data_IF_226093778957
#
_entry.id   IF_226093778957
#
_cell.length_a   1.000
_cell.length_b   1.000
_cell.length_c   1.000
_cell.angle_alpha   90.00
_cell.angle_beta   90.00
_cell.angle_gamma   90.00
#
_symmetry.space_group_name_H-M   'P 1'
#
loop_
_entity.id
_entity.type
_entity.pdbx_description
1 polymer ?
#
# COMPACT_ATOMS: atom_id res chain seq x y z
N UNK A 1 44.74 4.03 54.50
CA UNK A 1 44.72 3.61 53.27
C UNK A 1 44.20 3.00 52.38
N UNK A 2 43.55 1.71 52.86
CA UNK A 2 42.90 0.39 52.20
C UNK A 2 41.28 1.71 52.23
N UNK A 3 40.74 2.37 53.32
CA UNK A 3 39.72 2.84 53.24
C UNK A 3 39.41 3.97 52.15
N UNK A 4 40.28 4.98 52.05
CA UNK A 4 40.39 5.69 50.94
C UNK A 4 40.34 5.37 49.80
N UNK A 5 41.28 4.23 49.31
CA UNK A 5 41.04 3.64 48.29
C UNK A 5 39.63 3.16 47.88
N UNK A 6 38.98 2.56 48.90
CA UNK A 6 37.62 2.33 48.73
C UNK A 6 36.70 3.35 48.29
N UNK A 7 36.60 4.59 49.07
CA UNK A 7 35.94 5.73 48.84
C UNK A 7 36.25 6.23 47.52
N UNK A 8 37.12 6.59 46.71
CA UNK A 8 37.17 6.87 45.59
C UNK A 8 36.77 6.24 44.69
N UNK A 9 37.16 4.11 44.72
CA UNK A 9 36.29 2.94 43.88
C UNK A 9 34.69 3.33 44.11
N UNK A 10 34.50 4.08 45.04
CA UNK A 10 32.61 3.66 45.24
C UNK A 10 32.59 5.24 44.32
N UNK A 11 33.27 6.05 44.73
CA UNK A 11 33.38 7.42 44.29
C UNK A 11 32.92 7.49 42.86
N UNK A 12 34.18 6.86 42.46
CA UNK A 12 34.01 6.45 40.92
C UNK A 12 33.03 5.56 40.22
N UNK A 13 32.57 4.84 40.73
CA UNK A 13 31.55 3.76 40.13
C UNK A 13 29.98 4.58 40.55
N UNK A 14 29.68 5.10 41.38
CA UNK A 14 28.73 6.00 41.63
C UNK A 14 28.79 7.62 40.28
N UNK A 15 29.68 7.84 39.85
CA UNK A 15 30.18 8.67 38.96
C UNK A 15 30.01 8.33 37.47
N UNK A 16 30.46 6.99 36.77
CA UNK A 16 30.65 5.68 36.36
C UNK A 16 29.01 5.68 35.71
N UNK A 17 27.92 5.09 36.59
CA UNK A 17 26.75 4.74 37.01
C UNK A 17 25.90 6.45 36.51
N UNK A 18 26.16 7.20 36.89
CA UNK A 18 25.28 8.75 36.09
C UNK A 18 25.74 9.10 34.86
N UNK A 19 26.87 8.99 34.86
CA UNK A 19 27.13 8.90 32.99
C UNK A 19 26.48 8.62 32.40
N UNK A 20 26.36 6.61 33.10
CA UNK A 20 25.65 5.75 31.75
C UNK A 20 24.13 5.90 31.93
N UNK A 21 23.60 6.00 32.91
CA UNK A 21 21.95 6.92 32.93
C UNK A 21 21.79 8.28 32.08
N UNK A 22 23.08 9.09 32.32
CA UNK A 22 22.68 10.47 31.53
C UNK A 22 22.98 10.08 30.05
N UNK A 23 23.68 8.98 29.28
CA UNK A 23 24.25 8.98 27.85
C UNK A 23 22.63 7.59 27.50
N UNK A 24 22.06 7.19 27.97
CA UNK A 24 20.83 6.23 28.16
C UNK A 24 19.60 6.98 27.40
N UNK A 25 19.47 7.76 28.99
CA UNK A 25 18.09 9.24 28.68
C UNK A 25 18.46 9.96 27.30
N UNK A 26 19.79 10.22 27.22
CA UNK A 26 19.58 11.31 25.72
C UNK A 26 19.62 10.35 24.20
N UNK A 27 20.13 9.18 24.75
CA UNK A 27 19.85 8.05 23.54
C UNK A 27 18.05 8.10 22.67
N UNK A 28 17.01 8.26 24.65
CA UNK A 28 15.62 7.79 24.40
C UNK A 28 15.04 9.14 24.07
N UNK A 29 15.85 10.16 24.26
CA UNK A 29 15.66 11.74 23.72
C UNK A 29 15.73 11.36 22.47
N UNK A 30 16.91 11.03 22.02
CA UNK A 30 17.03 11.47 20.51
C UNK A 30 16.57 11.06 19.80
N UNK A 31 15.88 9.43 20.12
CA UNK A 31 14.98 8.70 19.46
C UNK A 31 13.54 9.26 19.61
N UNK A 32 13.22 9.59 20.18
CA UNK A 32 11.77 10.05 20.98
C UNK A 32 11.46 11.56 19.54
N UNK A 33 13.04 12.54 19.30
CA UNK A 33 12.70 13.17 18.86
C UNK A 33 12.80 13.21 17.38
N UNK A 34 13.69 12.32 16.69
CA UNK A 34 13.76 11.80 15.72
C UNK A 34 11.98 11.13 15.33
N UNK A 35 11.84 10.24 15.82
CA UNK A 35 10.00 9.79 15.89
C UNK A 35 9.04 11.01 15.60
N UNK A 36 9.11 11.74 16.77
CA UNK A 36 8.03 13.03 16.46
C UNK A 36 8.57 13.67 15.06
N UNK A 37 10.03 14.28 15.07
CA UNK A 37 10.09 14.80 13.66
C UNK A 37 9.58 14.32 12.49
N UNK A 38 9.62 12.57 12.44
CA UNK A 38 8.68 11.47 11.08
C UNK A 38 7.52 11.72 11.49
N UNK A 39 6.71 11.95 12.38
CA UNK A 39 5.53 11.76 12.55
C UNK A 39 4.76 13.05 11.95
N UNK A 40 5.61 14.66 12.17
CA UNK A 40 4.86 15.95 11.74
C UNK A 40 5.17 15.81 10.28
N UNK A 41 6.33 15.15 9.81
CA UNK A 41 6.64 15.15 8.57
C UNK A 41 5.79 14.45 7.86
N UNK A 42 4.95 13.24 8.54
CA UNK A 42 4.54 12.35 7.89
C UNK A 42 3.09 12.98 7.90
N UNK A 43 2.20 13.65 9.14
CA UNK A 43 1.24 14.61 9.23
C UNK A 43 1.21 16.02 8.14
N UNK A 44 2.28 16.74 7.78
CA UNK A 44 2.02 17.69 7.17
C UNK A 44 2.14 16.60 5.61
N UNK A 45 2.73 16.09 5.04
CA UNK A 45 2.21 15.30 3.79
C UNK A 45 1.22 14.98 3.81
N UNK A 46 0.35 14.33 4.78
CA UNK A 46 -1.04 13.83 4.68
C UNK A 46 -1.71 15.05 4.18
N UNK A 47 -1.78 16.67 4.91
CA UNK A 47 -2.41 17.96 4.75
C UNK A 47 -1.50 18.23 3.50
N UNK A 48 -1.08 18.22 2.86
CA UNK A 48 -0.90 18.57 1.71
C UNK A 48 -0.88 17.67 0.40
N UNK A 49 -1.45 16.50 0.79
CA UNK A 49 -2.27 16.11 -0.38
C UNK A 49 -3.15 15.92 0.12
N UNK A 50 -3.91 16.00 0.81
CA UNK A 50 -5.52 16.19 0.93
C UNK A 50 -5.98 17.85 -0.03
N UNK A 51 -5.15 18.92 0.29
CA UNK A 51 -5.07 20.03 -0.91
C UNK A 51 -5.07 19.86 -2.20
N UNK A 52 -3.73 18.91 -2.26
CA UNK A 52 -3.55 18.34 -3.88
C UNK A 52 -4.91 17.76 -4.54
N UNK A 53 -5.54 16.53 -3.89
CA UNK A 53 -6.61 15.45 -4.41
C UNK A 53 -7.79 16.41 -4.04
N UNK A 54 -8.22 17.63 -3.77
CA UNK A 54 -9.14 18.66 -3.73
C UNK A 54 -8.86 19.27 -4.95
N UNK A 55 -7.52 19.47 -4.83
CA UNK A 55 -7.42 20.40 -6.49
C UNK A 55 -7.69 19.68 -7.74
N UNK A 56 -7.01 18.71 -7.56
CA UNK A 56 -7.47 17.41 -8.62
C UNK A 56 -9.01 17.37 -8.81
N UNK A 57 -9.60 17.19 -7.98
CA UNK A 57 -11.33 17.00 -7.88
C UNK A 57 -12.12 17.80 -8.52
N UNK A 58 -11.37 19.32 -8.30
CA UNK A 58 -11.85 20.72 -9.39
C UNK A 58 -11.44 20.32 -10.34
N UNK A 59 -10.89 19.81 -11.31
CA UNK A 59 -9.95 19.89 -12.32
C UNK A 59 -8.96 21.00 -12.85
N UNK A 60 -8.38 21.69 -11.21
CA UNK A 60 -7.46 22.53 -11.26
C UNK A 60 -5.98 21.57 -11.63
N UNK A 61 -5.06 22.21 -12.18
CA UNK A 61 -3.80 21.55 -11.87
C UNK A 61 -3.09 21.88 -10.40
N UNK A 62 -3.03 20.54 -10.22
CA UNK A 62 -2.21 20.46 -8.71
C UNK A 62 -0.49 20.83 -9.12
N UNK A 63 -0.46 21.60 -8.46
CA UNK A 63 1.08 22.01 -8.81
C UNK A 63 1.91 21.06 -8.23
N UNK A 64 2.00 19.93 -8.19
CA UNK A 64 2.28 18.85 -7.73
C UNK A 64 2.37 18.05 -9.60
N UNK A 65 3.57 18.28 -10.09
CA UNK A 65 3.85 17.75 -11.44
C UNK A 65 3.51 16.13 -11.76
N UNK A 66 2.78 15.50 -12.44
CA UNK A 66 2.59 14.30 -12.42
C UNK A 66 1.67 13.80 -11.57
N UNK A 67 0.68 14.17 -10.30
CA UNK A 67 -0.11 13.93 -9.33
C UNK A 67 -1.76 13.61 -10.39
N UNK A 68 -1.64 12.97 -9.90
CA UNK A 68 -2.90 12.04 -10.99
C UNK A 68 -3.49 10.98 -10.06
N UNK A 69 -4.96 10.01 -10.56
CA UNK A 69 -5.19 8.84 -9.80
C UNK A 69 -5.26 7.88 -10.29
N UNK A 70 -4.27 7.74 -11.45
CA UNK A 70 -3.55 6.85 -11.89
C UNK A 70 -2.59 5.75 -10.83
N UNK A 71 -1.77 6.35 -9.96
CA UNK A 71 -0.81 5.96 -9.19
C UNK A 71 0.31 5.85 -9.66
N UNK A 72 0.57 6.83 -10.52
CA UNK A 72 2.13 7.45 -10.55
C UNK A 72 2.80 8.00 -9.36
N UNK A 73 4.09 7.24 -9.17
CA UNK A 73 4.40 7.92 -8.07
C UNK A 73 5.28 9.51 -8.33
N UNK A 74 4.76 10.57 -7.38
CA UNK A 74 5.79 11.71 -7.44
C UNK A 74 6.37 11.89 -5.86
N UNK A 75 7.09 12.68 -6.20
CA UNK A 75 7.66 13.02 -4.41
C UNK A 75 7.36 14.28 -4.18
N UNK A 76 7.00 14.67 -2.90
CA UNK A 76 6.75 15.44 -2.02
C UNK A 76 7.65 15.52 -1.34
N UNK A 77 8.33 17.17 -0.36
CA UNK A 77 9.16 16.86 0.41
C UNK A 77 8.63 18.23 1.84
N UNK A 78 9.00 17.48 2.80
CA UNK A 78 8.51 18.60 3.99
C UNK A 78 9.76 18.35 4.93
N UNK A 79 10.28 19.48 5.49
CA UNK A 79 10.99 19.28 6.18
C UNK A 79 13.08 18.83 6.18
N UNK A 80 13.08 18.76 5.37
CA UNK A 80 14.10 17.97 4.49
C UNK A 80 13.89 16.29 4.37
N UNK A 81 12.69 15.80 4.42
CA UNK A 81 12.50 14.09 4.24
C UNK A 81 11.54 14.69 2.77
N UNK A 82 12.02 13.57 1.95
CA UNK A 82 11.45 13.19 0.63
C UNK A 82 10.61 12.20 0.77
N UNK A 83 9.06 12.06 0.90
CA UNK A 83 8.43 10.68 0.50
C UNK A 83 8.17 10.69 -1.01
N UNK A 84 8.06 9.42 -1.48
CA UNK A 84 7.75 9.03 -2.59
C UNK A 84 5.84 8.75 -2.40
N UNK A 85 4.77 9.45 -2.64
CA UNK A 85 3.51 9.01 -2.72
C UNK A 85 2.90 8.51 -4.20
N UNK A 86 1.54 8.31 -4.04
CA UNK A 86 0.86 7.77 -4.98
C UNK A 86 -0.84 7.80 -4.55
N UNK A 87 -1.23 8.89 -5.57
CA UNK A 87 -2.78 8.61 -5.75
C UNK A 87 -3.65 7.93 -6.43
N UNK A 88 -4.26 6.90 -5.92
CA UNK A 88 -4.77 5.79 -7.08
C UNK A 88 -6.62 5.78 -6.87
N UNK A 89 -7.18 6.17 -7.78
CA UNK A 89 -8.43 5.32 -7.71
C UNK A 89 -8.74 4.04 -7.11
N UNK A 90 -9.79 3.97 -6.18
CA UNK A 90 -10.18 2.54 -5.87
C UNK A 90 -10.84 1.69 -7.19
N UNK A 91 -12.03 2.72 -7.64
CA UNK A 91 -12.44 1.69 -8.71
C UNK A 91 -11.64 1.54 -10.12
N UNK A 92 -10.40 2.40 -9.98
CA UNK A 92 -9.03 1.65 -11.15
C UNK A 92 -8.28 0.50 -11.02
N UNK A 93 -8.67 0.21 -9.56
CA UNK A 93 -7.79 -0.86 -9.13
C UNK A 93 -9.15 -2.56 -9.37
N UNK A 94 -8.35 -3.63 -9.47
CA UNK A 94 -9.36 -4.89 -9.89
C UNK A 94 -10.33 -5.06 -8.26
N UNK A 95 -11.00 -5.22 -7.99
CA UNK A 95 -12.09 -5.40 -6.16
C UNK A 95 -11.78 -7.57 -6.64
N UNK A 96 -10.83 -7.97 -5.25
CA UNK A 96 -11.15 -9.30 -5.11
C UNK A 96 -11.98 -9.91 -4.86
N UNK A 97 -13.22 -9.25 -4.39
CA UNK A 97 -14.28 -9.69 -3.83
C UNK A 97 -15.53 -9.53 -5.36
N UNK A 98 -15.91 -8.62 -5.79
CA UNK A 98 -16.62 -8.35 -6.87
C UNK A 98 -16.43 -8.44 -8.17
N UNK A 99 -15.25 -8.29 -8.53
CA UNK A 99 -14.61 -8.60 -9.82
C UNK A 99 -15.07 -9.77 -10.65
N UNK A 100 -15.52 -9.91 -12.27
CA UNK A 100 -15.99 -10.37 -12.70
C UNK A 100 -14.87 -11.46 -13.04
N UNK A 101 -15.20 -12.84 -13.25
CA UNK A 101 -13.78 -14.12 -12.94
C UNK A 101 -13.06 -13.68 -14.85
N UNK A 102 -13.34 -13.37 -15.59
CA UNK A 102 -12.76 -13.00 -16.65
C UNK A 102 -11.45 -11.58 -16.69
N UNK A 103 -11.91 -10.62 -15.56
CA UNK A 103 -11.36 -9.50 -15.15
C UNK A 103 -9.79 -9.88 -14.05
N UNK A 104 -9.76 -10.94 -13.64
CA UNK A 104 -9.42 -11.56 -12.62
C UNK A 104 -8.17 -12.42 -13.85
N UNK A 105 -8.72 -13.68 -14.53
CA UNK A 105 -7.85 -14.11 -15.59
C UNK A 105 -6.94 -13.44 -16.20
N UNK A 106 -7.79 -11.81 -16.43
CA UNK A 106 -6.99 -10.88 -17.38
C UNK A 106 -5.77 -10.40 -16.68
N UNK A 107 -5.59 -10.39 -15.43
CA UNK A 107 -5.06 -10.26 -14.59
C UNK A 107 -3.95 -11.34 -13.94
N UNK A 108 -3.99 -12.83 -14.38
CA UNK A 108 -3.63 -13.38 -13.94
C UNK A 108 -3.60 -13.91 -12.48
N UNK A 109 -4.98 -13.75 -12.27
CA UNK A 109 -5.35 -14.25 -10.72
C UNK A 109 -6.49 -15.42 -11.24
N UNK A 110 -6.25 -16.69 -10.79
CA UNK A 110 -7.56 -18.01 -10.62
C UNK A 110 -8.45 -17.83 -10.48
N UNK A 111 -9.68 -17.36 -11.35
CA UNK A 111 -11.05 -17.31 -10.37
C UNK A 111 -11.78 -18.64 -9.39
N UNK A 112 -11.36 -19.59 -9.72
CA UNK A 112 -11.10 -20.64 -8.75
C UNK A 112 -11.01 -20.63 -7.65
N UNK A 113 -9.70 -20.04 -7.30
CA UNK A 113 -8.51 -20.07 -6.37
C UNK A 113 -9.62 -18.60 -5.35
N UNK A 114 -9.84 -17.53 -6.07
CA UNK A 114 -11.19 -16.88 -5.55
C UNK A 114 -12.32 -17.00 -4.69
N UNK A 115 -13.22 -17.88 -5.45
CA UNK A 115 -14.24 -18.52 -5.16
C UNK A 115 -13.78 -19.34 -4.05
N UNK A 116 -13.09 -20.24 -4.18
CA UNK A 116 -12.38 -20.58 -2.56
C UNK A 116 -12.21 -20.11 -1.51
N UNK A 117 -11.31 -18.83 -1.90
CA UNK A 117 -11.11 -17.99 -0.73
C UNK A 117 -12.71 -17.38 0.10
N UNK A 118 -13.78 -16.87 -1.46
CA UNK A 118 -14.99 -16.48 -0.81
C UNK A 118 -15.58 -17.70 0.08
N UNK A 119 -15.72 -18.31 -0.44
CA UNK A 119 -16.16 -19.85 0.39
C UNK A 119 -15.75 -20.10 1.91
N UNK A 120 -14.52 -19.96 2.18
CA UNK A 120 -13.70 -19.55 3.40
C UNK A 120 -14.07 -18.43 4.12
N UNK A 121 -15.19 -17.37 3.56
CA UNK A 121 -15.55 -16.49 4.66
C UNK A 121 -17.36 -16.46 5.24
N UNK A 122 -17.29 -15.81 6.31
CA UNK A 122 -18.46 -15.89 6.14
C UNK A 122 -19.40 -15.01 5.47
N UNK A 123 -20.26 -14.68 5.38
CA UNK A 123 -20.83 -13.55 3.99
C UNK A 123 -20.66 -12.50 4.72
N UNK A 124 -20.32 -11.09 4.03
CA UNK A 124 -20.34 -9.85 4.27
C UNK A 124 -18.80 -9.72 4.82
N UNK A 125 -17.77 -10.69 5.16
CA UNK A 125 -16.55 -10.82 5.90
C UNK A 125 -15.27 -10.49 4.50
N UNK A 126 -14.55 -10.11 5.00
CA UNK A 126 -13.15 -9.86 4.42
C UNK A 126 -12.06 -9.69 5.30
N UNK A 127 -10.94 -10.40 4.40
CA UNK A 127 -9.84 -10.48 4.89
C UNK A 127 -9.17 -9.00 5.74
N UNK A 128 -8.72 -8.88 6.40
CA UNK A 128 -8.05 -7.65 7.31
C UNK A 128 -7.23 -6.81 6.00
N UNK A 129 -6.69 -7.75 5.38
CA UNK A 129 -5.54 -6.82 4.51
C UNK A 129 -5.41 -7.60 3.17
N UNK A 130 -5.01 -6.91 2.03
CA UNK A 130 -4.48 -6.91 0.23
C UNK A 130 -3.91 -8.34 0.44
N UNK A 131 -3.02 -8.22 1.08
CA UNK A 131 -1.77 -9.65 1.10
C UNK A 131 -2.32 -10.55 1.97
N UNK A 132 -3.13 -10.78 2.81
CA UNK A 132 -4.13 -11.78 3.40
C UNK A 132 -4.99 -12.20 2.26
N UNK A 133 -5.99 -11.89 1.38
CA UNK A 133 -6.88 -12.27 0.65
C UNK A 133 -5.59 -12.82 -0.60
N UNK A 134 -4.98 -11.72 -0.67
CA UNK A 134 -3.66 -12.75 -2.12
C UNK A 134 -2.78 -13.89 -1.70
N UNK A 135 -2.55 -14.16 -0.01
CA UNK A 135 -2.37 -15.61 0.16
C UNK A 135 -3.23 -17.01 -0.18
N UNK A 136 -4.73 -16.02 0.84
CA UNK A 136 -5.43 -17.38 0.88
C UNK A 136 -6.14 -17.85 -0.87
N UNK A 137 -5.34 -16.88 -2.04
CA UNK A 137 -5.81 -17.34 -3.16
C UNK A 137 -4.58 -18.18 -3.55
N UNK A 138 -3.76 -18.18 -2.89
CA UNK A 138 -1.85 -18.51 -3.29
C UNK A 138 -1.33 -17.58 -3.81
N UNK A 139 -1.91 -17.06 -3.93
CA UNK A 139 -0.77 -15.56 -4.24
C UNK A 139 0.51 -15.02 -3.25
N UNK A 140 1.66 -15.69 -4.12
CA UNK A 140 2.69 -15.32 -3.02
C UNK A 140 4.49 -14.86 -3.87
N UNK A 141 5.46 -14.69 -2.53
CA UNK A 141 6.73 -13.96 -3.44
C UNK A 141 6.46 -12.66 -4.34
N UNK A 142 7.19 -12.77 -5.45
CA UNK A 142 7.22 -11.73 -6.49
C UNK A 142 6.01 -10.94 -6.91
N UNK A 143 5.42 -12.06 -7.38
CA UNK A 143 3.89 -12.21 -7.92
C UNK A 143 2.80 -11.66 -7.46
N UNK A 144 3.18 -11.68 -6.00
CA UNK A 144 2.11 -10.67 -4.94
C UNK A 144 2.11 -9.34 -5.31
N UNK A 145 3.85 -9.06 -5.17
CA UNK A 145 4.58 -7.69 -4.75
C UNK A 145 3.92 -6.87 -6.71
N UNK A 146 4.09 -8.01 -7.85
CA UNK A 146 3.43 -6.89 -9.31
C UNK A 146 2.05 -7.30 -8.88
N UNK A 147 1.67 -7.67 -8.56
CA UNK A 147 -0.46 -7.44 -8.33
C UNK A 147 -0.78 -6.73 -8.07
N UNK A 148 -0.06 -6.51 -6.61
CA UNK A 148 -0.65 -5.54 -5.11
C UNK A 148 -1.04 -4.18 -6.00
N UNK A 149 -0.31 -3.80 -6.96
CA UNK A 149 -0.45 -2.02 -6.83
C UNK A 149 -2.39 -2.43 -7.80
N UNK A 150 -1.95 -3.28 -8.69
CA UNK A 150 -3.48 -3.38 -9.53
C UNK A 150 -4.87 -3.88 -8.61
N UNK A 151 -4.68 -4.36 -7.49
CA UNK A 151 -6.16 -5.15 -6.77
C UNK A 151 -6.64 -4.19 -5.82
N UNK A 152 -7.52 -4.37 -5.56
CA UNK A 152 -7.99 -3.81 -4.29
C UNK A 152 -8.71 -4.36 -3.83
N UNK A 153 -9.36 -4.39 -2.29
CA UNK A 153 -10.48 -4.55 -1.15
C UNK A 153 -11.71 -3.07 -0.89
N UNK A 154 -11.29 -2.34 -1.65
CA UNK A 154 -12.18 -1.25 -1.38
C UNK A 154 -13.08 -0.53 -2.24
N UNK A 155 -13.09 -1.26 -3.47
CA UNK A 155 -14.45 -1.26 -4.19
C UNK A 155 -15.81 -1.40 -3.75
N UNK A 156 -16.55 -0.74 -4.15
CA UNK A 156 -18.45 -0.81 -3.25
C UNK A 156 -18.96 -1.52 -4.55
N UNK A 157 -18.39 -1.80 -5.58
CA UNK A 157 -18.80 -2.41 -6.54
C UNK A 157 -17.63 -3.27 -7.71
N UNK A 158 -18.52 -3.72 -8.65
CA UNK A 158 -17.95 -4.74 -9.31
C UNK A 158 -17.20 -4.23 -10.94
N UNK A 159 -17.26 -2.33 -10.90
CA UNK A 159 -17.22 -1.56 -11.90
C UNK A 159 -16.16 -0.95 -11.54
N UNK A 160 -14.63 -2.12 -13.21
CA UNK A 160 -13.49 -1.16 -13.36
C UNK A 160 -13.70 0.34 -13.79
N UNK A 161 -13.08 1.24 -13.39
CA UNK A 161 -12.69 2.52 -14.01
C UNK A 161 -12.15 2.45 -15.33
N UNK A 162 -12.12 2.61 -16.33
CA UNK A 162 -11.20 2.72 -17.39
C UNK A 162 -10.57 4.57 -17.64
N UNK A 163 -11.22 5.01 -17.10
CA UNK A 163 -10.37 6.81 -16.90
C UNK A 163 -9.52 6.59 -16.27
N UNK A 164 -9.36 5.95 -15.14
CA UNK A 164 -8.15 6.11 -14.12
C UNK A 164 -7.30 4.72 -14.05
N UNK A 165 -7.35 3.34 -14.81
CA UNK A 165 -6.58 2.57 -14.55
C UNK A 165 -5.34 2.54 -13.80
N UNK A 166 -5.18 1.61 -12.61
CA UNK A 166 -3.91 1.69 -11.76
C UNK A 166 -2.59 0.75 -12.86
N UNK A 167 -1.52 1.52 -13.16
CA UNK A 167 -0.58 0.86 -13.19
C UNK A 167 -0.26 -0.72 -13.52
N UNK A 168 0.00 -0.87 -15.27
CA UNK A 168 -0.15 -1.90 -15.67
C UNK A 168 -1.65 -2.74 -15.96
N UNK A 169 -3.07 -2.15 -16.01
CA UNK A 169 -4.22 -2.45 -16.55
C UNK A 169 -4.30 -1.30 -17.57
N UNK A 170 -3.65 -0.76 -18.08
CA UNK A 170 -4.02 0.35 -19.17
C UNK A 170 -4.59 -0.80 -20.34
N UNK A 171 -4.14 -1.76 -20.34
CA UNK A 171 -4.15 -2.43 -21.95
C UNK A 171 -5.54 -3.41 -21.21
N UNK A 172 -6.00 -3.48 -19.91
CA UNK A 172 -6.86 -4.77 -19.87
C UNK A 172 -8.03 -4.68 -20.45
N UNK A 173 -8.83 -3.46 -21.15
CA UNK A 173 -9.63 -3.40 -21.64
C UNK A 173 -9.41 -4.68 -22.84
N UNK A 174 -8.37 -3.54 -23.95
CA UNK A 174 -7.95 -4.74 -24.87
C UNK A 174 -8.18 -6.24 -24.98
N UNK A 175 -7.32 -7.11 -23.68
CA UNK A 175 -7.23 -7.93 -23.12
C UNK A 175 -8.57 -8.66 -23.07
N UNK A 176 -9.79 -8.12 -22.20
CA UNK A 176 -11.09 -8.50 -22.25
C UNK A 176 -11.34 -8.66 -23.34
N UNK A 177 -11.95 -7.66 -23.82
CA UNK A 177 -12.50 -7.63 -25.50
C UNK A 177 -12.39 -8.86 -26.30
N UNK A 178 -10.29 -9.36 -26.89
CA UNK A 178 -9.81 -10.36 -26.84
C UNK A 178 -10.72 -12.02 -26.53
N UNK A 179 -10.52 -11.72 -25.17
CA UNK A 179 -11.10 -12.60 -24.13
C UNK A 179 -12.74 -13.15 -24.73
N UNK A 180 -13.49 -12.04 -24.88
CA UNK A 180 -15.21 -12.58 -25.19
C UNK A 180 -15.12 -12.72 -26.55
N UNK A 181 -13.96 -12.45 -27.52
CA UNK A 181 -14.42 -12.36 -28.88
C UNK A 181 -13.74 -14.32 -28.68
N UNK A 182 -12.63 -14.58 -28.27
CA UNK A 182 -12.45 -15.80 -27.82
C UNK A 182 -13.86 -16.63 -27.11
N UNK A 183 -14.56 -16.55 -26.31
CA UNK A 183 -15.96 -16.94 -26.10
C UNK A 183 -16.51 -17.23 -26.97
N UNK A 184 -17.07 -16.63 -27.47
CA UNK A 184 -17.95 -15.64 -28.71
C UNK A 184 -17.70 -17.15 -30.08
N UNK A 185 -16.62 -17.29 -30.08
CA UNK A 185 -16.02 -18.12 -31.16
C UNK A 185 -16.43 -19.28 -30.87
N UNK A 186 -15.56 -20.07 -29.41
CA UNK A 186 -15.58 -21.40 -29.15
C UNK A 186 -17.06 -21.98 -29.05
N UNK A 187 -18.31 -21.19 -28.48
CA UNK A 187 -19.60 -21.26 -28.45
C UNK A 187 -20.12 -21.52 -29.86
N UNK A 188 -19.58 -20.70 -30.93
CA UNK A 188 -20.01 -21.16 -33.07
C UNK A 188 -19.13 -22.52 -33.02
N UNK A 189 -18.42 -22.90 -32.69
CA UNK A 189 -17.49 -24.14 -32.88
C UNK A 189 -18.34 -26.12 -32.55
N UNK A 190 -18.77 -25.67 -31.58
CA UNK A 190 -19.57 -26.86 -30.96
C UNK A 190 -21.00 -27.04 -31.30
N UNK A 191 -21.52 -26.96 -32.89
CA UNK A 191 -22.66 -27.73 -33.23
C UNK A 191 -22.26 -28.39 -34.51
N UNK A 192 -21.59 -29.59 -34.23
CA UNK A 192 -21.87 -31.07 -35.80
C UNK A 192 -21.16 -32.13 -35.03
#
# INVERSE_FOLDING_TARGET
>A
MVATLLSVLLLASLVALLQARTMASLRSIGRLEKAHAQAVADDAIQEELRAVVFALLRGADAGAEGANFRGIPFAMSYGGQTRMVRLQDPYGQVDLYHAAPMVLEGIGLDPAARQRMLESLPAGQRYPTLAGSLAQMGVVGDFALQIMPMVTQRASNAQFSVENPAPGLEDLPKRLSGLEQRIGSVERVSVD
#
